data_IF_096945283750
#
_entry.id   IF_096945283750
#
_cell.length_a   1.000
_cell.length_b   1.000
_cell.length_c   1.000
_cell.angle_alpha   90.00
_cell.angle_beta   90.00
_cell.angle_gamma   90.00
#
_symmetry.space_group_name_H-M   'P 1'
#
loop_
_entity.id
_entity.type
_entity.pdbx_description
1 polymer ?
#
# COMPACT_ATOMS: atom_id res chain seq x y z
N UNK A 1 5.44 0.44 27.79
CA UNK A 1 4.37 0.24 26.83
C UNK A 1 5.66 0.50 25.13
N UNK A 2 6.90 1.64 25.39
CA UNK A 2 7.38 1.13 24.12
C UNK A 2 8.32 0.11 23.88
N UNK A 3 8.71 -0.57 24.72
CA UNK A 3 9.39 -1.76 24.28
C UNK A 3 8.54 -3.00 24.00
N UNK A 4 6.76 -3.04 24.47
CA UNK A 4 6.11 -3.68 23.04
C UNK A 4 6.24 -3.31 21.72
N UNK A 5 5.85 -1.92 21.72
CA UNK A 5 5.87 -2.22 20.29
C UNK A 5 7.07 -1.81 19.43
N UNK A 6 8.25 -1.67 19.90
CA UNK A 6 9.30 -2.02 19.46
C UNK A 6 9.86 -3.64 19.14
N UNK A 7 9.27 -4.55 20.50
CA UNK A 7 9.03 -6.04 19.57
C UNK A 7 7.99 -6.22 18.84
N UNK A 8 7.23 -6.15 18.53
CA UNK A 8 5.49 -5.79 17.58
C UNK A 8 6.71 -5.23 16.30
N UNK A 9 7.27 -4.59 16.26
CA UNK A 9 7.53 -3.92 14.79
C UNK A 9 8.91 -4.95 14.32
N UNK A 10 9.72 -5.69 15.15
CA UNK A 10 10.14 -6.85 14.92
C UNK A 10 9.64 -8.03 13.87
N UNK A 11 8.54 -8.14 14.23
CA UNK A 11 7.54 -9.59 13.37
C UNK A 11 7.76 -9.05 11.73
N UNK A 12 8.10 -9.94 11.25
CA UNK A 12 8.53 -9.61 9.57
C UNK A 12 7.07 -9.74 8.87
N UNK A 13 5.75 -10.42 9.53
CA UNK A 13 4.64 -9.76 9.19
C UNK A 13 3.68 -8.54 9.59
N UNK A 14 4.00 -7.88 10.46
CA UNK A 14 3.68 -6.45 10.48
C UNK A 14 4.80 -5.43 9.89
N UNK A 15 6.07 -5.93 9.22
CA UNK A 15 6.93 -5.05 8.88
C UNK A 15 6.72 -4.95 7.68
N UNK A 16 6.77 -6.01 6.80
CA UNK A 16 5.76 -6.41 5.65
C UNK A 16 4.80 -5.76 5.15
N UNK A 17 3.45 -5.80 5.89
CA UNK A 17 2.47 -4.48 6.10
C UNK A 17 2.91 -3.00 6.10
N UNK A 18 3.43 -2.63 6.35
CA UNK A 18 4.42 -1.14 7.00
C UNK A 18 4.75 -0.72 5.37
N UNK A 19 5.91 -1.93 4.77
CA UNK A 19 6.54 -1.54 3.53
C UNK A 19 5.24 -0.94 2.45
N UNK A 20 4.63 -2.10 2.56
CA UNK A 20 3.57 -2.05 1.38
C UNK A 20 2.89 -0.61 1.51
N UNK A 21 1.73 -0.47 2.85
CA UNK A 21 1.52 0.71 2.98
C UNK A 21 2.22 2.25 2.53
N UNK A 22 3.94 2.21 2.85
CA UNK A 22 4.71 3.18 2.96
C UNK A 22 4.76 3.27 1.11
N UNK A 23 5.18 1.91 0.68
CA UNK A 23 4.88 1.92 -0.84
C UNK A 23 3.79 2.61 -1.66
N UNK A 24 2.89 2.26 -1.41
CA UNK A 24 1.57 2.38 -1.91
C UNK A 24 0.89 4.16 -1.82
N UNK A 25 1.48 5.00 -0.59
CA UNK A 25 1.29 6.27 -0.61
C UNK A 25 2.57 6.93 -1.10
N UNK A 26 3.87 6.44 -1.38
CA UNK A 26 4.65 7.38 -2.28
C UNK A 26 3.95 7.02 -3.71
N UNK A 27 3.85 6.34 -4.25
CA UNK A 27 3.17 5.55 -5.15
C UNK A 27 2.30 6.83 -5.91
N UNK A 28 1.09 6.60 -5.07
CA UNK A 28 -0.07 7.42 -5.34
C UNK A 28 0.42 9.15 -5.01
N UNK A 29 1.14 9.84 -4.57
CA UNK A 29 1.61 10.66 -4.50
C UNK A 29 2.61 10.96 -5.46
N UNK A 30 3.05 10.39 -5.96
CA UNK A 30 3.92 10.64 -7.14
C UNK A 30 3.14 10.66 -8.22
N UNK A 31 2.48 9.44 -8.73
CA UNK A 31 1.16 9.95 -9.82
C UNK A 31 1.07 11.20 -9.77
N UNK A 32 0.01 11.34 -8.51
CA UNK A 32 -0.49 12.53 -8.65
C UNK A 32 -0.49 13.55 -8.90
N UNK A 33 0.94 14.05 -8.42
CA UNK A 33 1.61 14.96 -8.14
C UNK A 33 2.40 15.63 -9.43
N UNK A 34 3.12 14.55 -10.05
CA UNK A 34 3.78 14.75 -11.10
C UNK A 34 3.33 13.84 -12.14
N UNK A 35 2.32 13.94 -12.45
CA UNK A 35 1.89 13.80 -14.63
C UNK A 35 1.57 15.01 -14.77
N UNK A 36 0.95 15.95 -14.09
CA UNK A 36 1.09 17.31 -14.62
C UNK A 36 2.43 18.01 -15.21
N UNK A 37 3.53 17.67 -14.18
CA UNK A 37 4.69 18.08 -14.72
C UNK A 37 5.57 17.45 -15.69
N UNK A 38 5.58 16.25 -16.18
CA UNK A 38 5.93 15.42 -16.62
C UNK A 38 5.15 15.68 -18.36
N UNK A 39 3.97 16.60 -18.19
CA UNK A 39 3.01 16.73 -19.50
C UNK A 39 3.82 17.99 -20.00
N UNK A 40 3.97 18.90 -19.58
CA UNK A 40 4.33 20.27 -19.38
C UNK A 40 5.86 19.58 -19.89
N UNK A 41 6.79 19.48 -19.33
CA UNK A 41 8.33 19.05 -19.58
C UNK A 41 8.18 18.73 -21.00
N UNK A 42 6.75 17.69 -22.00
CA UNK A 42 7.20 17.27 -22.81
C UNK A 42 6.83 18.57 -24.06
N UNK A 43 7.24 19.63 -23.81
CA UNK A 43 6.12 20.77 -24.57
C UNK A 43 4.55 20.77 -24.51
N UNK A 44 3.91 19.44 -23.86
CA UNK A 44 2.67 19.32 -24.24
C UNK A 44 1.58 20.69 -24.13
N UNK A 45 1.14 21.47 -24.84
CA UNK A 45 0.39 22.60 -25.00
C UNK A 45 -0.72 22.42 -24.03
N UNK A 46 -0.76 23.70 -23.42
CA UNK A 46 -1.21 23.59 -21.48
C UNK A 46 -2.72 22.95 -21.97
N UNK A 47 -3.36 22.93 -22.87
CA UNK A 47 -4.21 22.71 -23.85
C UNK A 47 -4.50 21.09 -23.33
N UNK A 48 -3.69 20.36 -23.89
CA UNK A 48 -3.76 18.79 -23.79
C UNK A 48 -3.62 18.53 -22.62
N UNK A 49 -2.96 19.00 -21.36
CA UNK A 49 -2.88 18.93 -20.02
C UNK A 49 -4.06 18.85 -19.30
N UNK A 50 -4.77 19.98 -19.73
CA UNK A 50 -6.52 20.15 -19.53
C UNK A 50 -7.26 18.60 -20.28
N UNK A 51 -6.82 18.59 -21.35
CA UNK A 51 -7.25 18.03 -22.21
C UNK A 51 -7.28 16.25 -21.98
N UNK A 52 -6.54 15.75 -21.22
CA UNK A 52 -6.42 14.05 -20.49
C UNK A 52 -7.33 14.05 -19.53
N UNK A 53 -7.52 14.74 -18.88
CA UNK A 53 -9.29 14.76 -17.51
C UNK A 53 -10.13 15.17 -18.51
N UNK A 54 -10.31 16.05 -19.47
CA UNK A 54 -11.01 16.57 -20.11
C UNK A 54 -12.15 15.24 -20.96
N UNK A 55 -11.21 14.36 -22.01
CA UNK A 55 -11.03 13.50 -22.36
C UNK A 55 -11.70 12.27 -21.30
N UNK A 56 -10.73 12.11 -20.78
CA UNK A 56 -11.53 10.90 -19.35
C UNK A 56 -12.57 11.12 -19.27
N UNK A 57 -13.03 12.31 -19.13
CA UNK A 57 -14.64 12.77 -19.09
C UNK A 57 -15.16 12.56 -20.17
N UNK A 58 -14.91 13.64 -21.48
CA UNK A 58 -15.55 12.94 -22.84
C UNK A 58 -15.92 11.84 -23.46
N UNK A 59 -15.54 11.07 -23.23
CA UNK A 59 -15.74 9.15 -23.60
C UNK A 59 -16.56 9.18 -22.92
N UNK A 60 -17.41 10.00 -21.45
CA UNK A 60 -18.40 9.27 -20.57
C UNK A 60 -19.14 10.57 -21.07
N UNK A 61 -20.29 9.94 -22.13
CA UNK A 61 -21.46 10.35 -22.88
C UNK A 61 -22.16 10.72 -21.51
N UNK A 62 -22.37 9.87 -20.94
CA UNK A 62 -23.28 9.90 -19.41
C UNK A 62 -22.58 10.25 -18.29
N UNK A 63 -23.13 11.13 -17.71
CA UNK A 63 -22.59 10.83 -15.99
C UNK A 63 -22.78 9.99 -15.05
N UNK A 64 -23.33 8.90 -15.33
CA UNK A 64 -23.31 7.76 -14.78
C UNK A 64 -21.95 7.33 -14.98
N UNK A 65 -20.89 6.96 -16.08
CA UNK A 65 -19.79 6.59 -15.92
C UNK A 65 -18.59 6.93 -15.55
N UNK A 66 -18.71 8.86 -15.17
CA UNK A 66 -17.82 8.87 -14.45
C UNK A 66 -17.78 8.96 -12.90
N UNK A 67 -18.77 8.55 -12.38
CA UNK A 67 -19.18 7.94 -11.27
C UNK A 67 -18.82 6.68 -10.87
N UNK A 68 -18.40 5.78 -11.90
CA UNK A 68 -17.72 4.63 -12.19
C UNK A 68 -16.71 4.70 -12.00
N UNK A 69 -16.20 5.52 -13.02
CA UNK A 69 -14.64 5.65 -13.01
C UNK A 69 -14.04 6.18 -11.90
N UNK A 70 -14.44 7.14 -11.20
CA UNK A 70 -14.03 8.09 -10.60
C UNK A 70 -14.10 7.05 -9.19
N UNK A 71 -15.34 6.13 -8.70
CA UNK A 71 -16.05 5.37 -7.62
C UNK A 71 -14.37 3.98 -7.98
N UNK A 72 -14.02 3.82 -8.84
CA UNK A 72 -13.14 2.38 -8.79
C UNK A 72 -12.18 2.74 -7.94
N UNK A 73 -11.41 4.20 -8.49
CA UNK A 73 -10.23 4.29 -7.51
C UNK A 73 -10.88 5.24 -5.96
N UNK A 74 -11.98 5.20 -5.98
CA UNK A 74 -12.15 5.85 -4.42
C UNK A 74 -12.38 4.46 -3.62
N UNK A 75 -12.91 3.47 -4.53
CA UNK A 75 -13.64 2.03 -3.98
C UNK A 75 -12.08 0.84 -3.41
N UNK A 76 -11.27 1.33 -4.63
CA UNK A 76 -9.55 0.54 -4.11
C UNK A 76 -9.35 1.09 -3.23
N UNK A 77 -9.36 2.33 -3.10
CA UNK A 77 -8.80 3.01 -2.09
C UNK A 77 -8.99 3.02 -0.41
N UNK A 78 -10.53 2.97 -0.51
CA UNK A 78 -11.29 2.64 0.81
C UNK A 78 -11.01 1.04 0.95
N UNK A 79 -10.75 0.29 -0.18
CA UNK A 79 -10.97 -1.38 0.52
C UNK A 79 -9.28 -1.85 1.33
N UNK A 80 -8.42 -0.66 0.56
CA UNK A 80 -7.07 -0.74 1.36
C UNK A 80 -7.18 -0.16 2.53
N UNK A 81 -7.95 1.29 2.87
CA UNK A 81 -8.29 1.64 3.85
C UNK A 81 -9.43 0.32 5.18
N UNK A 82 -9.85 -0.44 4.73
CA UNK A 82 -10.57 -1.14 4.99
C UNK A 82 -9.76 -2.78 5.56
N UNK A 83 -9.19 -2.89 4.41
CA UNK A 83 -7.91 -3.88 4.91
C UNK A 83 -6.68 -3.58 6.22
N UNK A 84 -6.73 -1.99 6.16
CA UNK A 84 -5.60 -1.47 7.03
C UNK A 84 -6.33 -1.66 8.43
N UNK A 85 -7.28 -1.61 8.63
CA UNK A 85 -7.83 -1.32 10.20
C UNK A 85 -8.07 -3.17 10.32
N UNK A 86 -8.76 -3.75 9.38
CA UNK A 86 -9.12 -5.05 9.86
C UNK A 86 -7.40 -5.78 10.64
N UNK A 87 -6.03 -5.61 9.79
CA UNK A 87 -5.47 -6.28 9.85
C UNK A 87 -4.74 -5.44 10.99
N UNK A 88 -5.43 -4.31 11.28
CA UNK A 88 -4.35 -3.63 12.01
C UNK A 88 -5.24 -4.06 13.67
N UNK A 89 -6.37 -4.74 13.84
CA UNK A 89 -7.52 -5.38 14.26
C UNK A 89 -6.88 -7.06 15.19
N UNK A 90 -6.46 -7.12 14.26
CA UNK A 90 -5.58 -8.51 14.46
C UNK A 90 -4.27 -8.24 15.26
N UNK A 91 -3.39 -7.49 14.33
CA UNK A 91 -2.18 -7.09 14.86
C UNK A 91 -1.88 -6.56 16.36
N UNK A 92 -3.09 -5.75 16.85
CA UNK A 92 -2.70 -4.75 17.72
C UNK A 92 -3.09 -5.68 19.43
N UNK A 93 -2.44 -5.14 20.36
CA UNK A 93 -2.65 -5.27 21.86
C UNK A 93 -4.11 -4.88 22.14
N UNK A 94 -4.49 -5.57 22.71
CA UNK A 94 -5.65 -5.25 23.92
C UNK A 94 -5.80 -3.69 24.09
N UNK A 95 -6.64 -2.72 24.03
CA UNK A 95 -6.82 -1.70 23.93
C UNK A 95 -6.11 -0.52 23.16
N UNK A 96 -5.50 -1.08 22.04
CA UNK A 96 -4.11 0.24 21.23
C UNK A 96 -4.54 -0.18 19.88
N UNK A 97 -5.88 -1.14 19.48
CA UNK A 97 -6.15 -0.88 17.98
C UNK A 97 -5.90 0.43 17.06
N UNK A 98 -6.24 1.74 17.60
CA UNK A 98 -6.83 3.19 17.75
C UNK A 98 -5.38 3.37 16.91
N UNK A 99 -4.15 3.24 18.02
CA UNK A 99 -2.85 3.49 18.09
C UNK A 99 -2.14 3.05 16.66
N UNK A 100 -2.51 1.49 16.43
CA UNK A 100 -2.10 0.70 15.65
C UNK A 100 -2.40 1.65 14.22
N UNK A 101 -3.84 1.91 13.62
CA UNK A 101 -4.49 2.37 12.52
C UNK A 101 -3.79 3.68 12.54
N UNK A 102 -3.37 4.91 13.34
CA UNK A 102 -2.87 6.27 13.11
C UNK A 102 -1.53 6.06 13.11
N UNK A 103 -1.21 5.05 13.57
CA UNK A 103 0.50 4.68 13.35
C UNK A 103 0.37 4.65 11.55
N UNK A 104 -0.19 3.49 11.11
CA UNK A 104 -0.48 2.86 9.78
C UNK A 104 -0.69 4.07 8.82
N UNK A 105 -1.47 5.18 9.26
CA UNK A 105 -2.20 6.25 8.44
C UNK A 105 -1.06 7.04 8.69
N UNK A 106 -0.61 7.44 9.55
CA UNK A 106 0.44 8.47 9.77
C UNK A 106 2.12 8.18 8.74
N UNK A 107 2.09 6.96 8.69
CA UNK A 107 3.02 5.92 7.39
C UNK A 107 2.70 6.92 6.53
N UNK A 108 1.11 6.30 5.97
CA UNK A 108 0.76 6.45 5.04
C UNK A 108 1.11 7.90 4.54
N UNK A 109 0.35 8.96 5.23
CA UNK A 109 -0.41 9.83 4.61
C UNK A 109 0.44 11.34 4.64
N UNK A 110 1.42 10.91 5.78
CA UNK A 110 2.85 12.01 6.13
C UNK A 110 4.21 11.04 5.63
N UNK A 111 4.52 9.97 6.17
CA UNK A 111 5.74 9.56 5.32
C UNK A 111 5.64 9.09 4.05
N UNK A 112 4.99 8.56 3.75
CA UNK A 112 4.87 7.73 2.28
C UNK A 112 4.65 9.09 1.33
N UNK A 113 3.72 9.82 1.46
CA UNK A 113 3.46 11.11 0.48
C UNK A 113 4.66 12.04 0.61
N UNK A 114 4.97 12.39 1.83
CA UNK A 114 5.99 13.52 1.85
C UNK A 114 7.46 13.01 1.31
N UNK A 115 7.36 11.69 0.98
CA UNK A 115 8.83 11.28 0.51
C UNK A 115 8.88 10.75 -0.51
N UNK A 116 7.38 10.44 -1.45
CA UNK A 116 7.65 10.57 -2.27
C UNK A 116 7.30 12.06 -3.23
N UNK A 117 6.82 13.06 -2.94
CA UNK A 117 6.52 14.01 -3.13
C UNK A 117 8.42 15.01 -3.21
N UNK A 118 9.50 14.66 -1.99
CA UNK A 118 10.74 14.88 -1.62
C UNK A 118 11.32 14.38 -2.89
N UNK A 119 11.32 12.72 -3.12
CA UNK A 119 12.27 12.10 -3.62
C UNK A 119 11.37 12.40 -5.30
N UNK A 120 10.35 12.47 -5.82
CA UNK A 120 10.05 12.34 -6.99
C UNK A 120 10.33 13.41 -7.50
N UNK A 121 10.47 14.88 -6.77
CA UNK A 121 10.52 16.14 -7.27
C UNK A 121 12.23 16.03 -7.93
N UNK A 122 13.04 15.27 -6.94
CA UNK A 122 14.51 15.37 -7.02
C UNK A 122 14.79 14.23 -8.25
N UNK A 123 14.15 13.26 -8.99
CA UNK A 123 14.04 12.05 -9.47
C UNK A 123 13.64 12.61 -10.70
N UNK A 124 12.48 13.29 -10.90
CA UNK A 124 12.19 14.58 -12.16
C UNK A 124 13.32 15.39 -12.33
N UNK A 125 13.83 16.11 -11.67
CA UNK A 125 14.50 17.19 -12.31
C UNK A 125 15.94 16.81 -12.55
N UNK A 126 16.30 15.16 -12.00
CA UNK A 126 17.80 14.42 -12.08
C UNK A 126 17.65 14.22 -13.38
N UNK A 127 16.54 13.05 -13.42
CA UNK A 127 16.13 12.63 -14.53
C UNK A 127 14.42 13.01 -15.68
N UNK A 128 15.21 12.97 -16.92
CA UNK A 128 13.60 12.64 -17.94
C UNK A 128 12.51 12.02 -17.50
N UNK A 129 11.01 13.11 -16.96
CA UNK A 129 9.86 12.08 -16.18
C UNK A 129 10.02 10.99 -16.78
N UNK A 130 10.07 10.66 -18.13
CA UNK A 130 9.94 9.18 -18.59
C UNK A 130 10.28 7.82 -18.01
N UNK A 131 11.69 8.54 -17.31
CA UNK A 131 12.75 7.66 -16.30
C UNK A 131 11.89 7.35 -15.06
N UNK A 132 11.52 8.55 -15.06
CA UNK A 132 10.88 8.88 -12.99
C UNK A 132 9.88 7.51 -13.04
N UNK A 133 8.91 7.66 -13.88
CA UNK A 133 7.75 6.97 -13.75
C UNK A 133 7.62 5.27 -14.06
N UNK A 134 8.50 5.14 -15.26
CA UNK A 134 9.43 3.56 -15.09
C UNK A 134 9.88 2.99 -13.82
N UNK A 135 10.43 4.20 -12.87
CA UNK A 135 11.26 3.19 -12.25
C UNK A 135 10.46 3.29 -10.78
N UNK A 136 9.69 4.47 -10.82
CA UNK A 136 8.32 4.00 -9.40
C UNK A 136 7.58 2.87 -10.31
N UNK A 137 7.34 2.56 -11.02
CA UNK A 137 6.46 1.58 -11.44
C UNK A 137 7.04 0.52 -11.43
N UNK A 138 8.10 -0.04 -11.78
CA UNK A 138 9.47 -1.29 -10.78
C UNK A 138 8.99 -1.67 -9.47
N UNK A 139 9.53 -0.13 -9.06
CA UNK A 139 9.72 -0.28 -7.43
C UNK A 139 8.39 -1.10 -7.11
N UNK A 140 6.82 -0.30 -7.43
CA UNK A 140 5.52 -0.81 -7.53
C UNK A 140 5.31 -2.26 -7.51
N UNK A 141 5.98 -3.10 -9.28
CA UNK A 141 5.99 -3.87 -9.51
C UNK A 141 6.69 -5.35 -8.42
N UNK A 142 8.38 -5.04 -8.31
CA UNK A 142 8.77 -5.65 -7.21
C UNK A 142 8.10 -5.39 -6.04
N UNK A 143 7.47 -4.74 -5.56
CA UNK A 143 7.32 -4.82 -3.96
C UNK A 143 5.73 -5.72 -3.97
N UNK A 144 5.29 -5.40 -4.95
CA UNK A 144 3.85 -6.49 -5.14
C UNK A 144 4.24 -8.25 -5.68
N UNK A 145 5.27 -8.07 -5.95
CA UNK A 145 5.57 -9.77 -6.60
C UNK A 145 6.34 -9.95 -4.96
N UNK A 146 6.98 -9.35 -4.12
CA UNK A 146 7.75 -9.65 -3.00
C UNK A 146 6.66 -9.78 -2.07
N UNK A 147 5.62 -9.03 -1.64
CA UNK A 147 4.23 -8.91 -0.85
C UNK A 147 3.44 -10.37 -1.24
N UNK A 148 3.30 -10.68 -2.43
CA UNK A 148 2.21 -12.07 -3.50
C UNK A 148 3.40 -13.20 -3.12
N UNK A 149 4.71 -13.06 -3.09
CA UNK A 149 5.19 -14.65 -3.08
C UNK A 149 5.52 -14.37 -1.03
N UNK A 150 5.34 -13.26 -0.36
CA UNK A 150 5.40 -13.67 1.07
C UNK A 150 4.02 -14.33 1.38
N UNK A 151 2.89 -13.38 1.09
CA UNK A 151 1.61 -14.32 1.16
C UNK A 151 1.28 -15.97 0.52
N UNK A 152 1.79 -15.77 -0.61
CA UNK A 152 2.04 -17.16 -1.04
C UNK A 152 2.69 -18.28 -0.24
N UNK A 153 3.88 -18.15 0.35
CA UNK A 153 4.71 -18.72 1.47
C UNK A 153 3.47 -19.10 2.41
N UNK A 154 3.41 -17.87 3.17
CA UNK A 154 2.42 -17.57 4.04
C UNK A 154 1.44 -18.63 4.26
N UNK A 155 0.70 -18.60 3.17
CA UNK A 155 -0.70 -19.49 2.66
C UNK A 155 -0.64 -21.14 2.63
N UNK A 156 0.52 -21.48 2.31
CA UNK A 156 1.02 -23.07 1.95
C UNK A 156 1.80 -23.19 2.94
N UNK A 157 2.38 -22.42 4.45
CA UNK A 157 2.94 -23.30 5.37
C UNK A 157 1.04 -23.06 6.36
N UNK A 158 0.59 -22.38 6.43
CA UNK A 158 -0.68 -22.55 7.13
C UNK A 158 -1.81 -23.43 6.60
N UNK A 159 -1.49 -24.11 5.75
CA UNK A 159 -2.60 -24.98 5.14
C UNK A 159 -1.53 -26.37 5.04
N UNK A 160 0.03 -26.17 5.11
CA UNK A 160 0.38 -27.58 6.01
C UNK A 160 0.25 -28.18 7.26
N UNK A 161 0.14 -26.49 8.19
CA UNK A 161 0.00 -26.95 9.55
C UNK A 161 -0.94 -27.14 9.92
N UNK A 162 -2.18 -27.12 9.21
CA UNK A 162 -3.94 -27.27 9.30
C UNK A 162 -4.13 -28.64 8.82
N UNK A 163 -3.24 -29.49 7.65
CA UNK A 163 -3.20 -30.70 7.24
C UNK A 163 -2.65 -31.84 8.07
N UNK A 164 -1.78 -31.15 8.97
CA UNK A 164 -1.17 -32.47 10.00
C UNK A 164 -1.79 -32.36 10.80
N UNK A 165 -2.64 -33.62 10.63
CA UNK A 165 -4.04 -33.69 11.98
C UNK A 165 -3.17 -34.29 13.46
N UNK A 166 -4.04 -33.70 14.39
CA UNK A 166 -3.43 -34.13 15.92
C UNK A 166 -3.24 -35.66 15.81
N UNK A 167 -1.83 -36.10 16.35
CA UNK A 167 -1.52 -37.36 16.25
C UNK A 167 -0.02 -37.40 16.91
N UNK A 168 0.31 -36.37 17.28
CA UNK A 168 1.17 -36.17 18.45
C UNK A 168 1.29 -35.14 19.61
N UNK A 169 0.80 -35.92 20.86
CA UNK A 169 0.18 -34.77 21.98
C UNK A 169 1.44 -34.51 22.31
N UNK A 170 2.33 -32.78 22.54
CA UNK A 170 2.61 -31.81 23.84
C UNK A 170 3.54 -32.31 24.33
N UNK A 171 4.83 -31.69 23.83
CA UNK A 171 6.14 -31.60 24.92
C UNK A 171 7.09 -30.50 24.65
N UNK A 172 6.86 -29.60 23.32
CA UNK A 172 7.99 -28.80 22.98
C UNK A 172 7.74 -27.48 22.18
N UNK A 173 6.47 -26.64 22.53
CA UNK A 173 6.24 -25.22 21.99
C UNK A 173 5.96 -24.29 22.42
N UNK A 174 7.40 -23.57 21.65
CA UNK A 174 7.72 -22.51 22.22
C UNK A 174 6.65 -21.44 21.98
N UNK A 175 5.38 -21.10 22.69
CA UNK A 175 4.49 -19.87 23.23
C UNK A 175 4.54 -19.28 21.75
N UNK A 176 3.59 -20.11 20.97
CA UNK A 176 2.60 -19.14 19.15
C UNK A 176 1.54 -18.41 20.04
N UNK A 177 1.27 -17.28 20.08
CA UNK A 177 0.65 -16.86 20.32
C UNK A 177 -0.74 -16.82 19.20
N UNK A 178 -1.34 -17.65 19.84
CA UNK A 178 -2.86 -17.95 19.38
C UNK A 178 -3.54 -16.71 19.01
N UNK A 179 -3.76 -15.84 17.58
CA UNK A 179 -4.37 -15.10 17.57
C UNK A 179 -5.68 -15.73 17.22
N UNK A 180 -6.78 -15.81 18.19
CA UNK A 180 -7.90 -16.08 17.71
C UNK A 180 -8.95 -15.05 16.95
N UNK A 181 -9.20 -14.63 15.45
CA UNK A 181 -9.80 -14.74 14.95
C UNK A 181 -11.43 -14.81 15.26
N UNK A 182 -12.08 -14.11 15.39
CA UNK A 182 -13.50 -14.62 15.87
C UNK A 182 -14.24 -12.71 15.42
#
# INVERSE_FOLDING_TARGET
MWKKTMFLMKNPDVLSFVLVIFILGTAFCFTKNFMFWYLEGMNSPSFLIGLIPAVRYSFLQDPWYSLVLEGTNIFTYHLLWVAVVLYSHEIAPEGLTSTVIATAGSIHYHIGKSSGSLVGGFIMDAFNGRVAFRVVGIICLVSAVLYALYLYIRRTCFTLVREHPAGIEDQDRPNVVTMKVT
#
